data_IF_747706034318
#
_entry.id   IF_747706034318
#
_cell.length_a   1.000
_cell.length_b   1.000
_cell.length_c   1.000
_cell.angle_alpha   90.00
_cell.angle_beta   90.00
_cell.angle_gamma   90.00
#
_symmetry.space_group_name_H-M   'P 1'
#
loop_
_entity.id
_entity.type
_entity.pdbx_description
1 polymer ?
#
# COMPACT_ATOMS: atom_id res chain seq x y z
N UNK A 1 31.49 13.35 -13.12
CA UNK A 1 30.26 12.92 -12.71
C UNK A 1 30.11 11.67 -13.71
N UNK A 2 29.34 10.34 -13.17
CA UNK A 2 28.96 9.05 -13.96
C UNK A 2 27.61 9.38 -14.22
N UNK A 3 26.96 8.82 -14.87
CA UNK A 3 25.15 8.57 -15.01
C UNK A 3 25.02 7.41 -14.69
N UNK A 4 24.29 6.54 -13.18
CA UNK A 4 23.93 5.81 -12.55
C UNK A 4 22.45 5.03 -13.36
N UNK A 5 22.07 4.23 -13.41
CA UNK A 5 20.26 3.64 -13.43
C UNK A 5 19.99 4.02 -11.96
N UNK A 6 18.68 4.25 -11.66
CA UNK A 6 18.09 5.25 -10.36
C UNK A 6 17.60 3.72 -9.68
N UNK A 7 17.54 2.62 -10.25
CA UNK A 7 17.20 1.45 -9.21
C UNK A 7 17.64 1.36 -7.84
N UNK A 8 18.99 1.68 -7.60
CA UNK A 8 19.64 1.71 -6.43
C UNK A 8 19.48 2.68 -5.34
N UNK A 9 19.09 4.04 -6.49
CA UNK A 9 18.28 5.17 -5.18
C UNK A 9 17.02 5.26 -4.94
N UNK A 10 16.30 4.32 -6.17
CA UNK A 10 15.13 4.19 -5.29
C UNK A 10 15.02 3.20 -4.74
N UNK A 11 15.50 1.69 -4.40
CA UNK A 11 15.33 1.33 -3.55
C UNK A 11 15.60 1.81 -2.43
N UNK A 12 16.71 2.33 -2.16
CA UNK A 12 17.37 3.42 -0.60
C UNK A 12 16.35 3.81 -0.39
N UNK A 13 15.23 4.45 -1.28
CA UNK A 13 14.00 5.26 -1.00
C UNK A 13 12.99 4.66 -0.10
N UNK A 14 12.45 3.45 -0.78
CA UNK A 14 11.84 2.45 -0.29
C UNK A 14 12.15 2.41 1.07
N UNK A 15 13.51 1.70 0.99
CA UNK A 15 13.87 0.98 2.70
C UNK A 15 13.46 2.68 3.71
N UNK A 16 14.17 3.57 3.24
CA UNK A 16 13.60 4.48 4.07
C UNK A 16 12.40 5.15 3.94
N UNK A 17 11.45 5.68 3.17
CA UNK A 17 9.81 5.63 3.32
C UNK A 17 9.53 4.36 4.48
N UNK A 18 9.40 3.22 4.18
CA UNK A 18 8.99 2.25 4.87
C UNK A 18 9.82 2.20 6.31
N UNK A 19 10.79 2.75 7.04
CA UNK A 19 10.93 2.79 7.91
C UNK A 19 10.56 4.47 8.82
N UNK A 20 10.40 5.46 8.04
CA UNK A 20 9.87 6.65 8.63
C UNK A 20 8.50 6.60 8.55
N UNK A 21 8.25 6.12 7.65
CA UNK A 21 6.49 6.25 7.16
C UNK A 21 5.51 5.15 7.28
N UNK A 22 6.33 3.96 7.52
CA UNK A 22 5.59 2.60 6.90
C UNK A 22 5.28 2.48 5.16
N UNK A 23 4.81 1.11 4.73
CA UNK A 23 5.06 0.40 3.53
C UNK A 23 3.66 1.30 2.73
N UNK A 24 2.47 1.64 3.32
CA UNK A 24 1.17 1.94 3.25
C UNK A 24 1.98 3.31 2.46
N UNK A 25 2.95 4.28 2.78
CA UNK A 25 2.83 5.56 2.31
C UNK A 25 3.47 5.41 0.91
N UNK A 26 2.84 5.54 -0.08
CA UNK A 26 3.63 5.65 -1.41
C UNK A 26 5.08 6.43 -2.06
N UNK A 27 6.09 5.79 -2.45
CA UNK A 27 7.53 6.25 -2.20
C UNK A 27 7.77 7.15 -3.49
N UNK A 28 6.87 7.93 -3.58
CA UNK A 28 6.83 9.10 -4.50
C UNK A 28 6.77 10.41 -3.48
N UNK A 29 7.30 11.29 -4.51
CA UNK A 29 7.10 12.70 -3.68
C UNK A 29 8.37 12.69 -2.72
N UNK A 30 9.72 12.09 -2.88
CA UNK A 30 10.41 11.77 -2.07
C UNK A 30 11.55 12.01 -2.68
N UNK A 31 12.46 12.89 -1.65
CA UNK A 31 14.05 13.69 -2.51
C UNK A 31 14.94 12.39 -2.74
N UNK A 32 15.56 11.87 -3.77
CA UNK A 32 16.57 11.29 -4.07
C UNK A 32 17.78 11.95 -3.29
N UNK A 33 18.42 11.23 -2.55
CA UNK A 33 19.87 11.95 -1.57
C UNK A 33 20.76 11.81 -2.13
N UNK A 34 22.15 12.92 -2.48
CA UNK A 34 23.14 12.15 -3.27
C UNK A 34 22.91 12.21 -4.82
N UNK A 35 22.03 12.27 -5.13
CA UNK A 35 21.29 12.72 -6.80
C UNK A 35 22.02 14.42 -7.15
N UNK A 36 22.88 14.67 -8.02
CA UNK A 36 23.37 15.96 -8.47
C UNK A 36 22.65 16.36 -9.64
N UNK A 37 21.96 15.63 -10.60
CA UNK A 37 21.15 15.87 -11.99
C UNK A 37 20.64 14.60 -12.62
N UNK A 38 20.09 15.04 -13.56
CA UNK A 38 19.23 14.17 -14.50
C UNK A 38 20.02 13.53 -15.45
N UNK A 39 19.98 12.75 -16.48
CA UNK A 39 20.34 12.75 -17.91
C UNK A 39 19.29 13.38 -18.20
N UNK A 40 18.13 13.12 -18.33
CA UNK A 40 17.14 13.04 -19.22
C UNK A 40 15.93 14.35 -18.27
N UNK A 41 15.93 15.61 -18.66
CA UNK A 41 14.58 16.40 -18.03
C UNK A 41 13.60 15.92 -18.68
N UNK A 42 12.61 15.52 -17.73
CA UNK A 42 11.10 15.25 -18.35
C UNK A 42 10.12 16.42 -17.82
N UNK A 43 9.48 16.66 -18.91
CA UNK A 43 8.42 17.75 -18.91
C UNK A 43 7.00 16.89 -17.99
N UNK A 44 6.36 18.00 -18.05
CA UNK A 44 4.78 17.47 -17.44
C UNK A 44 3.98 16.83 -18.86
N UNK A 45 4.49 17.34 -19.62
CA UNK A 45 3.69 16.70 -20.91
C UNK A 45 3.96 15.39 -21.10
N UNK A 46 5.22 14.85 -21.32
CA UNK A 46 5.73 13.78 -21.43
C UNK A 46 5.74 12.76 -20.41
N UNK A 47 5.28 13.05 -19.51
CA UNK A 47 4.58 11.98 -18.12
C UNK A 47 3.95 12.31 -18.52
N UNK A 48 2.86 13.19 -18.96
CA UNK A 48 1.50 12.55 -19.03
C UNK A 48 1.09 11.29 -19.89
N UNK A 49 2.25 11.56 -20.95
CA UNK A 49 2.32 10.41 -21.62
C UNK A 49 2.30 8.76 -21.17
N UNK A 50 3.55 9.19 -20.27
CA UNK A 50 4.37 7.58 -19.96
C UNK A 50 3.74 7.10 -18.69
N UNK A 51 2.76 8.02 -17.31
CA UNK A 51 2.54 7.44 -16.26
C UNK A 51 0.86 6.57 -16.68
N UNK A 52 0.13 6.85 -17.44
CA UNK A 52 -0.65 5.49 -17.90
C UNK A 52 0.28 3.98 -18.34
N UNK A 53 1.37 4.21 -18.96
CA UNK A 53 2.06 3.03 -18.92
C UNK A 53 2.57 2.20 -17.83
N UNK A 54 2.58 2.93 -16.52
CA UNK A 54 2.69 2.36 -15.00
C UNK A 54 4.59 3.09 -15.57
N UNK A 55 5.00 3.49 -16.02
CA UNK A 55 6.37 4.69 -15.90
C UNK A 55 6.49 5.55 -15.07
N UNK A 56 6.98 5.85 -13.73
CA UNK A 56 7.60 6.53 -12.95
C UNK A 56 8.75 7.83 -12.81
N UNK A 57 8.13 9.09 -13.65
CA UNK A 57 9.49 9.63 -13.64
C UNK A 57 10.48 10.10 -12.96
N UNK A 58 11.67 10.52 -12.88
CA UNK A 58 12.24 10.90 -11.77
C UNK A 58 12.37 12.57 -12.39
N UNK A 59 12.19 13.14 -11.50
CA UNK A 59 12.16 15.41 -11.82
C UNK A 59 12.64 15.95 -10.93
N UNK A 60 13.38 16.86 -11.58
CA UNK A 60 13.91 17.90 -10.61
C UNK A 60 12.77 19.28 -10.40
N UNK A 61 12.74 19.37 -9.59
CA UNK A 61 11.70 20.54 -9.16
C UNK A 61 12.68 21.67 -8.56
N UNK A 62 12.63 23.07 -8.82
CA UNK A 62 13.25 24.02 -8.63
C UNK A 62 12.80 24.53 -6.67
N UNK A 63 13.85 24.62 -6.04
CA UNK A 63 13.84 24.63 -4.75
C UNK A 63 13.39 23.58 -4.11
N UNK A 64 13.05 22.59 -4.61
CA UNK A 64 12.95 21.03 -4.12
C UNK A 64 13.95 20.17 -3.78
N UNK A 65 14.54 19.81 -5.28
CA UNK A 65 15.52 19.05 -5.47
C UNK A 65 14.75 17.66 -6.38
N UNK A 66 15.58 16.80 -6.76
CA UNK A 66 15.39 15.75 -7.56
C UNK A 66 14.37 14.85 -6.84
N UNK A 67 13.18 14.28 -7.37
CA UNK A 67 11.96 13.31 -6.99
C UNK A 67 11.77 12.52 -7.76
N UNK A 68 11.38 11.30 -6.79
CA UNK A 68 10.62 10.02 -7.48
C UNK A 68 9.13 10.75 -7.81
N UNK A 69 8.72 10.69 -8.58
CA UNK A 69 7.20 11.49 -9.27
C UNK A 69 6.48 10.91 -9.52
N UNK A 70 6.07 9.43 -9.35
CA UNK A 70 5.17 8.41 -10.10
C UNK A 70 5.10 7.17 -8.64
N UNK A 71 4.36 6.58 -8.53
CA UNK A 71 3.89 5.51 -7.86
C UNK A 71 3.08 3.66 -8.13
N UNK A 72 3.22 4.61 -9.51
CA UNK A 72 2.00 3.54 -10.09
C UNK A 72 3.24 2.19 -10.56
N UNK A 73 2.64 0.72 -10.54
CA UNK A 73 3.06 -0.11 -10.86
C UNK A 73 3.08 -0.37 -12.64
N UNK A 74 3.48 -1.54 -12.96
CA UNK A 74 3.37 -2.35 -14.49
C UNK A 74 1.80 -2.98 -14.83
N UNK A 75 0.94 -3.01 -13.55
CA UNK A 75 -0.65 -3.96 -13.76
C UNK A 75 -1.43 -3.04 -14.22
N UNK A 76 -2.03 -4.26 -15.15
CA UNK A 76 -3.35 -3.56 -15.91
C UNK A 76 -4.44 -3.57 -15.13
N UNK A 77 -4.28 -4.46 -13.80
CA UNK A 77 -5.43 -4.61 -12.95
C UNK A 77 -5.38 -3.22 -12.12
N UNK A 78 -6.36 -2.67 -11.66
CA UNK A 78 -6.87 -1.08 -10.89
C UNK A 78 -6.41 -1.42 -9.20
N UNK A 79 -7.05 -2.69 -9.00
CA UNK A 79 -6.67 -2.63 -7.55
C UNK A 79 -4.63 -2.85 -7.44
N UNK A 80 -4.13 -3.19 -8.26
CA UNK A 80 -2.47 -3.39 -8.01
C UNK A 80 -2.02 -1.64 -8.76
N UNK A 81 -2.56 -1.16 -8.83
CA UNK A 81 -2.11 -0.03 -9.62
C UNK A 81 -0.80 0.87 -8.81
N UNK A 82 -1.29 0.52 -7.56
CA UNK A 82 -0.11 1.13 -6.93
C UNK A 82 0.86 0.38 -6.12
N UNK A 83 2.16 1.28 -5.81
CA UNK A 83 3.21 0.24 -5.37
C UNK A 83 3.33 0.31 -4.22
N UNK A 84 2.77 1.12 -3.18
CA UNK A 84 2.53 1.31 -1.93
C UNK A 84 1.83 0.38 -1.11
N UNK A 85 0.39 0.00 -1.81
CA UNK A 85 -0.48 -0.84 -2.37
C UNK A 85 -0.09 -2.28 -2.27
N UNK A 86 0.57 -2.50 -3.48
CA UNK A 86 0.96 -4.03 -3.39
C UNK A 86 2.31 -4.51 -2.39
N UNK A 87 2.93 -3.62 -2.19
CA UNK A 87 3.99 -3.99 -1.05
C UNK A 87 3.55 -3.96 0.09
N UNK A 88 2.28 -3.38 0.64
CA UNK A 88 1.59 -3.43 1.29
C UNK A 88 1.42 -5.15 1.87
N UNK A 89 0.32 -5.49 0.58
CA UNK A 89 0.11 -6.77 0.66
C UNK A 89 0.89 -7.54 0.67
N UNK A 90 2.28 -7.31 0.18
CA UNK A 90 3.19 -8.39 0.26
C UNK A 90 4.53 -8.68 1.71
N UNK A 91 3.71 -7.46 2.41
CA UNK A 91 4.46 -7.54 3.75
C UNK A 91 3.79 -8.19 4.39
N UNK A 92 2.37 -8.07 4.37
CA UNK A 92 1.35 -8.88 5.38
C UNK A 92 1.44 -10.24 4.90
N UNK A 93 1.11 -10.35 3.80
CA UNK A 93 1.03 -12.20 3.05
C UNK A 93 2.77 -12.44 3.88
N UNK A 94 3.77 -12.03 4.08
CA UNK A 94 5.05 -12.55 4.35
C UNK A 94 5.13 -12.65 5.66
N UNK A 95 4.54 -11.54 6.46
CA UNK A 95 4.43 -11.37 8.04
C UNK A 95 3.70 -13.07 8.57
N UNK A 96 2.35 -13.06 8.14
CA UNK A 96 1.26 -13.92 8.23
C UNK A 96 1.82 -15.55 8.17
N UNK A 97 2.43 -15.40 6.87
CA UNK A 97 3.69 -16.50 6.62
C UNK A 97 4.52 -16.84 7.57
N UNK A 98 5.42 -15.94 7.60
CA UNK A 98 6.43 -16.85 9.04
C UNK A 98 6.05 -16.75 10.29
N UNK A 99 4.80 -15.54 10.52
CA UNK A 99 4.00 -15.59 11.96
C UNK A 99 3.65 -16.88 12.26
N UNK A 100 2.73 -17.69 11.51
CA UNK A 100 1.76 -18.91 11.37
C UNK A 100 2.54 -20.13 11.11
N UNK A 101 3.83 -19.94 10.59
CA UNK A 101 4.60 -21.61 10.83
C UNK A 101 4.06 -22.77 11.72
N UNK A 102 3.88 -21.87 12.82
CA UNK A 102 3.58 -22.81 13.86
C UNK A 102 2.08 -23.95 13.86
N UNK A 103 1.10 -23.46 12.85
CA UNK A 103 0.32 -24.44 12.32
C UNK A 103 0.42 -25.21 11.89
N UNK A 104 1.71 -25.34 11.21
CA UNK A 104 1.91 -26.85 10.23
C UNK A 104 1.72 -27.86 11.30
N UNK A 105 1.08 -29.15 10.85
CA UNK A 105 0.86 -30.05 11.61
C UNK A 105 -0.08 -30.11 13.20
N UNK A 106 -0.99 -28.85 13.26
CA UNK A 106 -1.58 -28.98 14.50
C UNK A 106 -2.79 -29.63 13.78
N UNK A 107 -3.72 -30.03 15.06
CA UNK A 107 -4.84 -30.78 14.83
C UNK A 107 -5.98 -29.47 14.45
N UNK A 108 -6.12 -30.31 13.05
CA UNK A 108 -7.40 -29.20 12.36
C UNK A 108 -8.51 -29.19 12.83
N UNK A 109 -8.85 -28.01 13.66
CA UNK A 109 -9.91 -28.16 14.54
C UNK A 109 -10.22 -26.87 14.95
N UNK A 110 -11.38 -26.73 15.23
CA UNK A 110 -12.39 -25.31 15.76
C UNK A 110 -11.07 -24.35 16.99
N UNK A 111 -10.57 -25.01 17.88
CA UNK A 111 -9.54 -24.46 18.45
C UNK A 111 -8.58 -23.85 17.79
N UNK A 112 -8.06 -24.38 16.81
CA UNK A 112 -6.73 -24.00 16.12
C UNK A 112 -7.69 -22.83 14.79
N UNK A 113 -8.35 -23.33 14.29
CA UNK A 113 -8.56 -21.45 13.58
C UNK A 113 -9.16 -20.35 14.54
N UNK A 114 -9.76 -20.35 15.93
CA UNK A 114 -9.91 -19.60 16.96
C UNK A 114 -8.37 -18.99 17.03
N UNK A 115 -7.52 -19.68 17.53
CA UNK A 115 -6.17 -19.34 17.82
C UNK A 115 -5.50 -18.73 16.46
N UNK A 116 -5.41 -19.14 15.34
CA UNK A 116 -5.28 -18.60 13.75
C UNK A 116 -5.95 -17.27 14.23
N UNK A 117 -7.14 -17.46 14.04
CA UNK A 117 -7.64 -15.87 13.80
C UNK A 117 -7.29 -14.99 14.71
N UNK A 118 -7.42 -14.87 16.18
CA UNK A 118 -6.92 -14.15 16.78
C UNK A 118 -5.55 -13.91 16.36
N UNK A 119 -4.45 -14.12 16.75
CA UNK A 119 -3.31 -13.98 16.51
C UNK A 119 -2.72 -13.15 14.74
N UNK A 120 -4.11 -13.12 13.60
CA UNK A 120 -3.79 -12.79 12.38
C UNK A 120 -4.79 -11.44 12.74
N UNK A 121 -5.85 -11.44 13.52
CA UNK A 121 -6.34 -10.05 13.87
C UNK A 121 -5.97 -9.08 14.56
N UNK A 122 -4.58 -9.76 15.72
CA UNK A 122 -3.97 -9.19 16.42
C UNK A 122 -2.98 -8.48 15.84
N UNK A 123 -2.63 -9.00 14.61
CA UNK A 123 -1.27 -8.28 13.88
C UNK A 123 -2.10 -7.08 12.85
N UNK A 124 -3.47 -7.55 12.29
CA UNK A 124 -3.71 -6.69 11.43
C UNK A 124 -4.59 -5.05 12.13
N UNK A 125 -4.64 -5.48 13.00
CA UNK A 125 -4.71 -4.71 14.41
C UNK A 125 -4.14 -3.79 14.31
N UNK A 126 -2.63 -4.13 14.52
CA UNK A 126 -1.47 -2.94 14.57
C UNK A 126 -1.40 -1.96 13.42
N UNK A 127 -1.21 -3.21 12.43
CA UNK A 127 -1.53 -1.95 10.78
C UNK A 127 -2.33 -1.47 10.57
N UNK A 128 -4.01 -1.72 11.59
CA UNK A 128 -4.48 -0.44 11.28
C UNK A 128 -4.19 0.32 11.96
N UNK A 129 -4.12 0.51 13.50
CA UNK A 129 -3.73 1.43 14.38
C UNK A 129 -2.70 2.15 13.83
N UNK A 130 -1.62 1.72 12.65
CA UNK A 130 -0.35 2.43 12.37
C UNK A 130 -1.13 3.36 11.03
N UNK A 131 -2.06 3.56 10.54
CA UNK A 131 -2.88 4.30 9.31
C UNK A 131 -2.86 3.57 8.03
N UNK A 132 -2.58 2.31 7.96
CA UNK A 132 -2.18 1.77 6.76
C UNK A 132 -3.38 1.22 6.03
N UNK A 133 -4.32 0.82 6.98
CA UNK A 133 -5.88 0.88 6.41
C UNK A 133 -6.54 1.91 6.30
N UNK A 134 -7.92 1.97 6.01
CA UNK A 134 -8.46 3.02 5.55
C UNK A 134 -9.86 1.98 6.32
N UNK A 135 -10.72 2.55 6.93
CA UNK A 135 -12.36 2.66 7.47
C UNK A 135 -11.86 3.38 9.12
N UNK A 136 -13.23 3.46 9.36
CA UNK A 136 -13.30 4.01 10.55
C UNK A 136 -13.64 3.29 11.65
N UNK A 137 -13.51 1.88 11.66
CA UNK A 137 -13.46 0.43 12.23
C UNK A 137 -12.65 -0.29 11.89
N UNK A 138 -12.38 -1.35 12.84
CA UNK A 138 -11.60 -2.29 12.30
C UNK A 138 -12.29 -3.14 11.44
N UNK A 139 -13.50 -3.45 11.51
CA UNK A 139 -14.12 -4.48 10.94
C UNK A 139 -14.49 -4.07 9.71
N UNK A 140 -14.52 -2.27 8.91
CA UNK A 140 -14.67 -1.88 7.88
C UNK A 140 -13.25 -2.06 7.70
N UNK A 141 -12.12 -1.83 8.18
CA UNK A 141 -10.19 -1.97 7.82
C UNK A 141 -10.30 -3.66 7.06
N UNK A 142 -10.57 -4.83 7.76
CA UNK A 142 -10.12 -5.97 7.66
C UNK A 142 -11.19 -7.12 7.91
N UNK A 143 -11.11 -8.10 7.30
CA UNK A 143 -11.80 -9.05 8.17
C UNK A 143 -10.67 -10.17 7.98
N UNK A 144 -11.10 -11.52 8.88
CA UNK A 144 -10.25 -12.70 8.82
C UNK A 144 -11.24 -14.01 9.09
N UNK A 145 -11.46 -14.73 7.86
CA UNK A 145 -12.39 -15.70 8.16
C UNK A 145 -11.56 -17.22 8.14
N UNK A 146 -11.93 -17.60 9.43
CA UNK A 146 -11.18 -19.34 9.48
C UNK A 146 -12.52 -19.96 10.66
N UNK A 147 -13.58 -20.80 10.03
CA UNK A 147 -14.40 -21.33 10.54
C UNK A 147 -14.64 -22.49 9.36
N UNK A 148 -15.84 -23.15 9.95
CA UNK A 148 -16.25 -24.12 9.57
C UNK A 148 -16.68 -23.95 7.94
N UNK A 149 -17.37 -22.66 7.19
CA UNK A 149 -17.73 -22.51 5.71
C UNK A 149 -16.47 -22.58 5.17
N UNK A 150 -15.01 -21.80 5.61
CA UNK A 150 -13.80 -22.38 5.37
C UNK A 150 -13.04 -23.65 4.87
N UNK A 151 -13.86 -24.37 6.30
CA UNK A 151 -12.94 -25.68 6.34
C UNK A 151 -14.02 -26.57 6.38
N UNK A 152 -15.14 -26.64 5.37
CA UNK A 152 -16.15 -27.95 5.59
C UNK A 152 -14.56 -29.55 5.66
N UNK A 153 -15.37 -30.08 5.64
CA UNK A 153 -15.01 -31.71 5.64
C UNK A 153 -14.14 -32.27 4.98
N UNK A 154 -14.55 -31.92 3.33
CA UNK A 154 -13.53 -31.90 2.34
C UNK A 154 -12.39 -31.45 2.45
N UNK A 155 -12.62 -30.20 2.98
CA UNK A 155 -11.02 -29.23 2.88
C UNK A 155 -9.90 -30.15 4.05
N UNK A 156 -10.64 -30.57 4.99
CA UNK A 156 -9.92 -30.92 6.32
C UNK A 156 -9.86 -32.28 5.95
N UNK A 157 -10.14 -33.15 5.40
CA UNK A 157 -9.93 -34.41 4.99
C UNK A 157 -8.93 -34.12 3.72
N UNK A 158 -8.42 -33.44 3.03
CA UNK A 158 -7.87 -33.45 2.28
C UNK A 158 -6.39 -32.30 2.82
N UNK A 159 -6.35 -32.36 4.46
CA UNK A 159 -5.46 -32.05 4.86
C UNK A 159 -5.27 -30.40 5.14
N UNK A 160 -5.90 -29.79 4.74
CA UNK A 160 -6.09 -27.75 4.22
C UNK A 160 -6.50 -27.62 5.32
N UNK A 161 -5.68 -26.37 5.40
CA UNK A 161 -6.88 -25.27 6.41
C UNK A 161 -6.75 -23.52 5.80
N UNK A 162 -7.74 -23.44 5.72
CA UNK A 162 -8.19 -22.49 4.66
C UNK A 162 -8.55 -21.07 5.68
N UNK A 163 -7.77 -19.71 5.51
CA UNK A 163 -7.98 -18.51 6.29
C UNK A 163 -8.35 -17.82 5.18
N UNK A 164 -9.52 -16.91 5.29
CA UNK A 164 -9.87 -15.70 4.54
C UNK A 164 -9.13 -14.62 4.89
N UNK A 165 -8.80 -13.81 4.28
CA UNK A 165 -8.27 -12.32 4.92
C UNK A 165 -8.57 -11.25 3.72
N UNK A 166 -9.43 -10.52 4.01
CA UNK A 166 -9.12 -9.16 3.03
C UNK A 166 -8.87 -7.97 4.16
N UNK A 167 -8.18 -7.08 3.04
CA UNK A 167 -7.66 -5.90 3.74
C UNK A 167 -8.41 -4.30 2.63
N UNK A 168 -8.93 -3.14 3.53
CA UNK A 168 -8.66 -2.29 2.82
C UNK A 168 -7.54 -1.03 3.11
N UNK A 169 -6.89 -0.96 2.29
CA UNK A 169 -5.54 -0.43 2.04
C UNK A 169 -5.81 1.63 1.71
N UNK A 170 -5.11 2.11 2.21
CA UNK A 170 -4.89 3.81 1.90
C UNK A 170 -4.13 3.82 0.91
N UNK A 171 -5.41 4.26 -0.49
CA UNK A 171 -4.49 4.63 -1.62
C UNK A 171 -4.05 6.60 -1.14
N UNK A 172 -3.13 6.48 -2.61
CA UNK A 172 -2.27 7.73 -2.60
C UNK A 172 -2.91 8.56 -3.21
N UNK A 173 -3.11 10.13 -2.78
CA UNK A 173 -3.90 11.12 -3.44
C UNK A 173 -3.03 11.49 -4.37
N UNK A 174 -3.34 10.65 -6.27
CA UNK A 174 -1.96 11.11 -7.47
C UNK A 174 -2.80 12.18 -7.52
N UNK A 175 -3.66 12.93 -7.52
CA UNK A 175 -4.63 13.81 -8.43
C UNK A 175 -5.01 14.72 -7.35
N UNK A 176 -4.75 15.97 -7.28
CA UNK A 176 -5.67 16.99 -5.97
C UNK A 176 -6.41 18.09 -7.12
N UNK A 177 -7.53 18.18 -6.58
CA UNK A 177 -8.00 18.98 -7.89
C UNK A 177 -9.10 20.09 -6.65
N UNK A 178 -7.97 21.37 -6.54
CA UNK A 178 -8.52 22.31 -5.77
C UNK A 178 -9.95 23.32 -6.64
N UNK A 179 -11.15 23.66 -6.19
CA UNK A 179 -12.21 23.64 -7.23
C UNK A 179 -12.65 25.36 -6.24
N UNK A 180 -12.16 26.70 -6.82
CA UNK A 180 -12.31 28.10 -5.92
C UNK A 180 -13.65 28.28 -6.67
N UNK A 181 -14.42 28.94 -6.09
CA UNK A 181 -15.38 30.14 -6.36
C UNK A 181 -15.92 31.23 -5.97
N UNK A 182 -16.31 31.80 -6.08
CA UNK A 182 -16.82 33.07 -5.56
C UNK A 182 -17.87 33.15 -4.91
N UNK A 183 -17.88 32.94 -3.44
CA UNK A 183 -19.50 33.41 -2.72
C UNK A 183 -19.92 34.18 -2.57
N UNK A 184 -21.46 34.75 -2.77
CA UNK A 184 -21.80 36.39 -2.81
C UNK A 184 -21.75 36.89 -0.88
N UNK A 185 -21.34 38.15 -1.11
CA UNK A 185 -21.31 38.67 0.31
C UNK A 185 -22.68 39.06 0.91
N UNK A 186 -23.28 38.17 1.85
CA UNK A 186 -24.37 38.49 2.55
C UNK A 186 -24.91 37.20 2.53
N UNK A 187 -25.07 36.07 3.05
CA UNK A 187 -26.44 35.14 2.93
C UNK A 187 -26.98 35.24 3.76
N UNK A 188 -28.50 36.32 3.44
CA UNK A 188 -29.50 36.07 4.50
C UNK A 188 -30.06 34.74 5.18
N UNK A 189 -29.73 35.02 6.88
CA UNK A 189 -30.44 34.55 7.47
C UNK A 189 -31.78 34.48 6.98
N UNK A 190 -32.64 33.93 7.01
CA UNK A 190 -33.88 34.06 6.84
C UNK A 190 -34.96 32.78 7.97
N UNK A 191 -35.32 33.00 8.63
CA UNK A 191 -36.36 31.70 9.53
C UNK A 191 -37.50 31.18 9.14
#
# INVERSE_FOLDING_TARGET
NIFVPPSGHVAGVYARVDSERGVHKAPANELIRGALGLRYTITKGEQDILNPKGINCIREFKGRGIRIWGARTISSDPEWRYINVRRLFNMVEASIEQGTQWVVFEPNDPGLWKKVTRNIKAFLSRIYMSGALFGSTMDEAFYVKCDSETNPPEVIDAGQMICEIGLCPVKPAEFVIFRIGQMPTGGDVSE
#
